data_IF_328080614667
#
_entry.id   IF_328080614667
#
_cell.length_a   1.000
_cell.length_b   1.000
_cell.length_c   1.000
_cell.angle_alpha   90.00
_cell.angle_beta   90.00
_cell.angle_gamma   90.00
#
_symmetry.space_group_name_H-M   'P 1'
#
loop_
_entity.id
_entity.type
_entity.pdbx_description
1 polymer ?
#
# COMPACT_ATOMS: atom_id res chain seq x y z
N UNK A 1 5.46 -13.82 -1.62
CA UNK A 1 4.97 -13.18 -0.44
C UNK A 1 3.32 -12.27 -0.34
N UNK A 2 3.29 -11.79 0.76
CA UNK A 2 1.93 -11.05 0.69
C UNK A 2 2.39 -9.80 -0.02
N UNK A 3 1.10 -9.41 -0.76
CA UNK A 3 1.14 -8.45 -1.75
C UNK A 3 0.28 -8.86 -3.12
N UNK A 4 -0.28 -7.62 -3.73
CA UNK A 4 -0.06 -7.89 -5.09
C UNK A 4 0.76 -8.07 -6.22
N UNK A 5 1.98 -7.59 -6.32
CA UNK A 5 2.73 -7.86 -7.67
C UNK A 5 1.99 -7.48 -8.92
N UNK A 6 1.65 -6.28 -8.82
CA UNK A 6 1.06 -5.74 -9.98
C UNK A 6 1.69 -4.84 -10.78
N UNK A 7 2.02 -5.17 -12.13
CA UNK A 7 3.00 -4.43 -12.89
C UNK A 7 2.17 -3.15 -13.47
N UNK A 8 3.12 -2.00 -13.87
CA UNK A 8 2.51 -1.05 -13.92
C UNK A 8 1.32 -0.76 -15.05
N UNK A 9 1.12 -1.68 -15.82
CA UNK A 9 0.33 -1.77 -16.74
C UNK A 9 -1.12 -2.70 -16.81
N UNK A 10 -1.15 -3.41 -15.78
CA UNK A 10 -2.39 -3.74 -15.03
C UNK A 10 -2.39 -3.24 -14.20
N UNK A 11 -1.94 -2.42 -13.44
CA UNK A 11 -2.52 -1.16 -12.74
C UNK A 11 -3.30 0.22 -13.19
N UNK A 12 -2.83 0.11 -14.26
CA UNK A 12 -3.50 1.26 -15.19
C UNK A 12 -5.22 0.60 -15.65
N UNK A 13 -4.80 -0.51 -15.68
CA UNK A 13 -6.52 -0.72 -16.07
C UNK A 13 -7.64 -1.30 -14.77
N UNK A 14 -6.92 -1.76 -13.88
CA UNK A 14 -7.40 -1.60 -12.50
C UNK A 14 -7.90 -0.22 -11.80
N UNK A 15 -7.11 0.66 -11.94
CA UNK A 15 -7.47 1.91 -11.12
C UNK A 15 -8.38 2.59 -11.44
N UNK A 16 -9.30 2.79 -12.75
CA UNK A 16 -10.60 3.28 -12.71
C UNK A 16 -12.02 2.95 -12.19
N UNK A 17 -11.18 1.50 -11.89
CA UNK A 17 -12.21 0.16 -11.19
C UNK A 17 -12.59 0.60 -9.75
N UNK A 18 -11.02 0.61 -9.20
CA UNK A 18 -10.86 1.09 -8.18
C UNK A 18 -11.57 2.54 -7.37
N UNK A 19 -10.86 3.54 -7.91
CA UNK A 19 -11.13 4.49 -7.67
C UNK A 19 -12.48 5.45 -8.27
N UNK A 20 -13.49 4.65 -8.50
CA UNK A 20 -14.96 4.90 -9.42
C UNK A 20 -16.09 5.69 -8.63
N UNK A 21 -15.75 4.99 -6.99
CA UNK A 21 -16.93 5.45 -6.65
C UNK A 21 -15.83 6.85 -4.76
N UNK A 22 -14.82 7.00 -5.49
CA UNK A 22 -13.73 8.04 -4.35
C UNK A 22 -14.48 9.34 -5.33
N UNK A 23 -14.46 10.34 -4.47
CA UNK A 23 -14.60 12.28 -4.15
C UNK A 23 -13.61 12.39 -5.25
N UNK A 24 -12.58 11.80 -5.97
CA UNK A 24 -11.37 12.31 -6.81
C UNK A 24 -10.95 10.90 -7.51
N UNK A 25 -11.98 10.22 -8.43
CA UNK A 25 -11.71 9.20 -8.80
C UNK A 25 -10.25 9.28 -9.85
N UNK A 26 -9.66 8.65 -10.60
CA UNK A 26 -8.53 8.19 -11.32
C UNK A 26 -8.31 7.22 -12.18
N UNK A 27 -8.12 7.79 -13.74
CA UNK A 27 -7.77 7.11 -14.78
C UNK A 27 -6.34 7.17 -15.06
N UNK A 28 -5.87 6.67 -16.20
CA UNK A 28 -4.31 6.24 -16.89
C UNK A 28 -4.00 7.95 -17.34
N UNK A 29 -5.73 8.92 -17.70
CA UNK A 29 -4.87 10.19 -18.41
C UNK A 29 -4.41 11.39 -17.24
N UNK A 30 -4.80 10.93 -15.89
CA UNK A 30 -5.13 11.63 -14.80
C UNK A 30 -4.34 11.18 -13.65
N UNK A 31 -3.35 10.15 -13.64
CA UNK A 31 -2.77 8.88 -12.85
C UNK A 31 -1.36 9.50 -12.70
N UNK A 32 -1.04 9.82 -11.36
CA UNK A 32 0.32 10.59 -10.73
C UNK A 32 1.33 9.90 -11.49
N UNK A 33 2.43 10.66 -12.26
CA UNK A 33 3.35 9.84 -13.29
C UNK A 33 4.28 9.71 -12.12
N UNK A 34 4.43 9.98 -10.88
CA UNK A 34 5.73 8.96 -9.78
C UNK A 34 5.60 7.97 -9.61
N UNK A 35 4.01 7.49 -10.02
CA UNK A 35 4.02 5.80 -9.60
C UNK A 35 4.57 4.88 -11.05
N UNK A 36 4.47 5.32 -12.03
CA UNK A 36 5.23 4.75 -13.40
C UNK A 36 6.90 4.68 -12.79
N UNK A 37 7.10 6.54 -12.35
CA UNK A 37 8.43 6.88 -11.92
C UNK A 37 9.72 6.03 -11.42
N UNK A 38 8.53 5.45 -10.18
CA UNK A 38 9.09 5.18 -9.06
C UNK A 38 9.32 2.98 -9.49
N UNK A 39 8.12 2.56 -10.44
CA UNK A 39 8.38 1.13 -10.85
C UNK A 39 9.65 1.17 -11.92
N UNK A 40 10.08 2.39 -12.76
CA UNK A 40 10.74 2.22 -13.72
C UNK A 40 12.43 2.60 -12.63
N UNK A 41 12.30 3.43 -11.56
CA UNK A 41 13.39 3.43 -11.69
C UNK A 41 14.22 2.47 -10.54
N UNK A 42 13.34 1.47 -9.56
CA UNK A 42 13.69 0.55 -8.81
C UNK A 42 13.39 -0.18 -9.65
N UNK A 43 14.98 -1.04 -9.54
CA UNK A 43 14.63 -2.91 -10.25
C UNK A 43 13.83 -3.91 -9.39
N UNK A 44 13.04 -4.26 -9.52
CA UNK A 44 12.34 -5.77 -8.88
C UNK A 44 10.71 -4.88 -7.92
N UNK A 45 11.27 -3.38 -8.24
CA UNK A 45 9.91 -3.02 -7.74
C UNK A 45 8.74 -3.56 -8.21
N UNK A 46 7.10 -3.84 -7.28
CA UNK A 46 6.36 -4.00 -7.44
C UNK A 46 5.28 -2.98 -6.91
N UNK A 47 3.82 -2.85 -7.38
CA UNK A 47 2.49 -2.45 -6.65
C UNK A 47 2.43 -3.58 -5.36
N UNK A 48 2.47 -3.75 -4.32
CA UNK A 48 2.47 -4.41 -2.91
C UNK A 48 1.03 -3.96 -2.12
N UNK A 49 0.54 -3.27 -2.33
CA UNK A 49 -0.82 -3.00 -2.41
C UNK A 49 -1.56 -1.39 -2.60
N UNK A 50 -3.27 -1.66 -2.63
CA UNK A 50 -4.12 -0.27 -3.43
C UNK A 50 -4.70 0.16 -2.08
N UNK A 51 -4.90 1.39 -2.03
CA UNK A 51 -5.80 2.52 -1.20
C UNK A 51 -6.56 3.08 -1.77
N UNK A 52 -8.06 3.56 -1.34
CA UNK A 52 -8.68 4.37 -1.99
C UNK A 52 -8.20 5.86 -2.54
N UNK A 53 -6.90 6.20 -2.40
CA UNK A 53 -6.10 7.75 -2.70
C UNK A 53 -4.70 7.35 -3.37
N UNK A 54 -4.22 6.23 -2.75
CA UNK A 54 -2.67 6.08 -3.21
C UNK A 54 -2.36 4.61 -3.73
N UNK A 55 -1.35 4.46 -4.35
CA UNK A 55 -1.04 3.08 -4.01
C UNK A 55 0.63 2.90 -3.44
N UNK A 56 0.64 1.87 -2.72
CA UNK A 56 1.87 1.48 -2.01
C UNK A 56 2.52 0.44 -2.60
N UNK A 57 3.88 1.30 -3.48
CA UNK A 57 4.99 0.04 -3.95
C UNK A 57 5.96 0.05 -3.09
N UNK A 58 6.64 -1.74 -3.60
CA UNK A 58 7.42 -2.05 -2.71
C UNK A 58 8.37 -1.93 -3.56
N UNK A 59 10.25 -1.33 -2.92
CA UNK A 59 11.08 -0.65 -3.78
C UNK A 59 12.27 -1.81 -3.24
N UNK A 60 12.27 -2.43 -1.92
CA UNK A 60 12.91 -3.32 -1.11
C UNK A 60 11.96 -4.01 0.09
N UNK A 61 13.01 -5.10 0.16
CA UNK A 61 12.33 -6.07 1.32
C UNK A 61 11.85 -5.16 2.05
N UNK A 62 12.35 -3.94 2.97
CA UNK A 62 11.52 -2.93 4.16
C UNK A 62 11.30 -2.23 3.73
N UNK A 63 11.23 -1.61 2.68
CA UNK A 63 10.86 -0.15 2.09
C UNK A 63 9.72 -0.55 1.42
N UNK A 64 8.80 0.50 1.67
CA UNK A 64 7.95 1.22 0.28
C UNK A 64 7.91 2.69 0.17
N UNK A 65 7.37 2.98 -0.95
CA UNK A 65 6.62 4.11 -1.38
C UNK A 65 5.32 4.13 -1.40
N UNK A 66 4.44 4.90 -0.56
CA UNK A 66 3.15 5.52 -1.10
C UNK A 66 2.84 6.24 -1.78
N UNK A 67 2.57 6.61 -2.57
CA UNK A 67 2.69 7.48 -3.77
C UNK A 67 0.88 7.89 -4.30
N UNK A 68 0.21 9.43 -4.20
CA UNK A 68 -1.21 9.12 -4.40
C UNK A 68 -1.13 8.87 -5.56
N UNK A 69 -2.54 8.76 -6.00
CA UNK A 69 -3.19 8.39 -7.14
C UNK A 69 -3.36 9.86 -8.26
N UNK A 70 -3.30 10.74 -7.90
CA UNK A 70 -3.46 12.06 -8.20
C UNK A 70 -1.96 13.32 -7.74
N UNK A 71 -1.95 13.44 -8.55
CA UNK A 71 -0.58 14.86 -8.27
C UNK A 71 -1.79 16.11 -7.33
N UNK A 72 -1.06 16.55 -6.31
CA UNK A 72 -1.40 17.48 -5.19
C UNK A 72 -3.13 16.79 -4.52
N UNK A 73 -2.71 15.25 -4.27
CA UNK A 73 -3.80 14.93 -3.89
C UNK A 73 -3.92 15.18 -1.73
N UNK A 74 -5.16 15.62 -1.70
CA UNK A 74 -5.16 16.17 -0.31
C UNK A 74 -4.52 14.85 0.74
N UNK A 75 -5.50 13.75 0.53
CA UNK A 75 -5.01 12.60 1.39
C UNK A 75 -4.08 12.29 1.75
N UNK A 76 -3.16 12.45 0.52
CA UNK A 76 -1.61 12.02 1.04
C UNK A 76 -1.18 13.19 1.89
N UNK A 77 -1.03 14.20 1.37
CA UNK A 77 -1.26 15.38 2.36
C UNK A 77 -1.15 15.45 3.80
N UNK A 78 -2.75 15.22 4.02
CA UNK A 78 -3.41 14.61 5.24
C UNK A 78 -2.43 13.71 6.25
N UNK A 79 -2.25 12.54 5.22
CA UNK A 79 -1.48 11.53 5.74
C UNK A 79 -0.12 11.54 6.40
N UNK A 80 0.88 12.88 5.20
CA UNK A 80 2.10 13.38 5.81
C UNK A 80 2.27 14.17 6.68
N UNK A 81 0.72 15.07 7.43
CA UNK A 81 0.49 15.90 8.21
C UNK A 81 0.60 15.00 10.21
N UNK A 82 0.00 13.68 9.59
CA UNK A 82 -0.27 12.79 10.43
C UNK A 82 1.36 11.66 10.71
N UNK A 83 1.94 11.54 10.31
CA UNK A 83 3.39 11.40 9.76
C UNK A 83 4.02 11.91 11.03
N UNK A 84 4.39 13.39 10.15
CA UNK A 84 4.73 14.35 11.21
C UNK A 84 4.20 14.42 12.65
N UNK A 85 3.38 14.57 13.58
CA UNK A 85 3.09 14.20 14.14
C UNK A 85 3.83 13.30 14.88
N UNK A 86 3.43 11.85 14.57
CA UNK A 86 3.87 10.84 15.10
C UNK A 86 5.63 10.59 14.96
N UNK A 87 6.43 11.93 14.55
CA UNK A 87 7.57 11.76 14.58
C UNK A 87 8.10 12.01 15.71
N UNK A 88 7.63 13.11 16.77
CA UNK A 88 7.42 13.46 17.80
C UNK A 88 7.74 12.69 19.60
N UNK A 89 6.90 11.27 18.96
CA UNK A 89 6.62 10.72 19.56
C UNK A 89 7.14 8.72 19.04
N UNK A 90 8.02 8.49 19.22
CA UNK A 90 8.58 6.89 18.50
C UNK A 90 7.68 6.01 19.08
N UNK A 91 6.56 5.29 18.45
CA UNK A 91 5.65 4.24 18.65
C UNK A 91 6.42 3.30 17.52
N UNK A 92 6.67 1.92 18.63
CA UNK A 92 7.03 0.75 17.42
C UNK A 92 6.03 0.05 16.96
N UNK A 93 4.47 0.15 17.11
CA UNK A 93 3.64 -0.29 16.87
C UNK A 93 3.09 0.13 14.99
N UNK A 94 3.76 1.32 14.76
CA UNK A 94 3.10 2.34 13.34
C UNK A 94 4.59 2.21 12.56
N UNK A 95 3.99 1.62 11.48
CA UNK A 95 4.65 1.53 10.27
C UNK A 95 5.52 2.74 10.01
N UNK A 96 7.22 2.94 10.23
CA UNK A 96 7.79 4.02 10.25
C UNK A 96 7.50 4.88 9.01
N UNK A 97 7.26 6.53 8.81
CA UNK A 97 7.87 6.89 7.55
C UNK A 97 9.20 7.37 7.35
N UNK A 98 9.73 7.49 7.07
CA UNK A 98 11.66 7.98 6.77
C UNK A 98 11.36 9.28 6.08
N UNK A 99 10.68 9.59 5.00
CA UNK A 99 10.23 11.10 4.40
C UNK A 99 8.99 10.78 3.99
N UNK A 100 8.56 12.61 3.77
CA UNK A 100 7.54 12.80 3.13
C UNK A 100 7.51 13.57 2.31
N UNK A 101 7.39 14.21 0.96
CA UNK A 101 7.73 14.74 0.07
C UNK A 101 6.48 14.96 -0.62
N UNK A 102 6.13 16.01 -1.94
CA UNK A 102 5.30 16.01 -2.64
C UNK A 102 4.41 14.36 -3.33
N UNK A 103 3.61 14.47 -3.06
CA UNK A 103 2.44 12.92 -3.64
C UNK A 103 3.37 11.92 -3.28
N UNK A 104 4.48 12.01 -2.34
CA UNK A 104 4.88 10.45 -2.09
C UNK A 104 5.45 10.53 -0.26
N UNK A 105 5.73 9.54 0.47
CA UNK A 105 5.73 8.84 1.72
C UNK A 105 6.35 7.74 1.55
N UNK A 106 7.88 8.00 1.90
CA UNK A 106 8.94 6.67 1.75
C UNK A 106 8.59 6.15 3.29
N UNK A 107 8.18 4.94 3.51
CA UNK A 107 8.05 4.40 4.84
C UNK A 107 8.17 2.56 5.04
N UNK A 108 8.67 2.55 5.91
CA UNK A 108 8.89 0.57 5.73
C UNK A 108 7.49 0.33 5.43
N UNK A 109 8.25 -1.05 5.11
CA UNK A 109 7.07 -2.21 4.57
C UNK A 109 7.31 -3.37 5.81
N UNK A 110 5.78 -3.40 5.79
CA UNK A 110 5.56 -4.88 7.05
C UNK A 110 4.98 -6.10 5.81
N UNK A 111 5.84 -6.96 5.84
CA UNK A 111 5.72 -7.97 4.78
C UNK A 111 4.69 -9.04 5.18
N UNK A 112 4.19 -9.57 6.60
CA UNK A 112 3.35 -9.77 6.64
C UNK A 112 2.02 -9.81 6.56
N UNK A 113 1.94 -8.63 5.27
CA UNK A 113 0.18 -8.29 4.36
C UNK A 113 -0.12 -7.47 5.93
N UNK A 114 -1.55 -7.31 5.17
CA UNK A 114 -2.83 -6.80 6.01
C UNK A 114 -2.97 -7.96 6.90
N UNK A 115 -3.50 -7.56 8.14
CA UNK A 115 -4.46 -8.56 8.92
C UNK A 115 -5.67 -9.62 7.72
N UNK A 116 -6.41 -8.54 7.29
CA UNK A 116 -7.28 -9.67 6.22
C UNK A 116 -6.74 -10.38 5.49
N UNK A 117 -5.38 -10.57 4.86
CA UNK A 117 -4.64 -11.70 4.30
C UNK A 117 -4.04 -12.29 5.09
N UNK A 118 -3.71 -12.08 6.49
CA UNK A 118 -3.44 -13.61 7.54
C UNK A 118 -4.73 -14.13 8.03
N UNK A 119 -6.14 -13.58 7.94
CA UNK A 119 -7.05 -13.78 8.51
C UNK A 119 -7.54 -14.86 7.51
N UNK A 120 -7.60 -14.72 6.28
CA UNK A 120 -7.83 -15.40 5.33
C UNK A 120 -7.23 -17.00 4.89
N UNK A 121 -5.93 -16.75 5.74
CA UNK A 121 -5.11 -18.03 6.22
C UNK A 121 -5.58 -19.15 6.87
N UNK A 122 -6.60 -18.77 7.42
CA UNK A 122 -7.53 -20.15 8.34
C UNK A 122 -7.69 -21.41 7.45
N UNK A 123 -6.84 -22.29 7.75
CA UNK A 123 -7.23 -23.68 7.49
C UNK A 123 -7.12 -23.81 5.55
N UNK A 124 -5.88 -23.02 4.86
CA UNK A 124 -6.09 -23.25 3.54
C UNK A 124 -4.49 -23.36 2.98
N UNK A 125 -4.05 -24.57 2.24
CA UNK A 125 -2.61 -24.32 2.01
C UNK A 125 -2.54 -23.06 0.12
N UNK A 126 -1.38 -22.75 0.46
CA UNK A 126 -1.09 -21.20 -0.67
C UNK A 126 -1.74 -22.10 -2.00
N UNK A 127 -2.88 -21.30 -2.39
CA UNK A 127 -3.54 -21.70 -3.79
C UNK A 127 -3.45 -20.09 -4.44
N UNK A 128 -3.01 -19.99 -5.41
CA UNK A 128 -2.81 -18.76 -6.31
C UNK A 128 -3.74 -17.95 -6.43
N UNK A 129 -4.06 -16.70 -5.75
CA UNK A 129 -5.40 -15.86 -5.83
C UNK A 129 -5.74 -15.61 -7.37
N UNK A 130 -6.92 -16.33 -8.04
CA UNK A 130 -7.97 -15.86 -9.17
C UNK A 130 -8.16 -14.41 -9.07
N UNK A 131 -8.04 -13.70 -9.86
CA UNK A 131 -8.46 -12.24 -10.40
C UNK A 131 -9.94 -12.43 -10.69
N UNK A 132 -10.67 -13.49 -10.25
CA UNK A 132 -12.21 -13.37 -10.53
C UNK A 132 -12.84 -13.32 -9.37
N UNK A 133 -12.00 -13.52 -7.95
CA UNK A 133 -13.12 -13.39 -7.21
C UNK A 133 -13.22 -12.06 -5.99
N UNK A 134 -12.25 -11.02 -7.13
CA UNK A 134 -12.45 -9.97 -6.74
C UNK A 134 -13.97 -9.13 -7.50
N UNK A 135 -14.88 -9.57 -8.19
CA UNK A 135 -15.82 -9.56 -8.76
C UNK A 135 -17.51 -9.45 -7.99
N UNK A 136 -17.17 -9.90 -6.92
CA UNK A 136 -18.53 -10.27 -6.03
C UNK A 136 -19.13 -9.94 -5.39
N UNK A 137 -17.60 -8.84 -4.30
CA UNK A 137 -18.35 -8.57 -3.13
C UNK A 137 -17.71 -6.92 -3.14
N UNK A 138 -18.94 -5.80 -3.07
CA UNK A 138 -18.64 -4.79 -3.28
C UNK A 138 -18.50 -4.11 -2.00
N UNK A 139 -16.93 -3.67 -1.49
CA UNK A 139 -16.53 -3.56 -0.41
C UNK A 139 -14.72 -3.37 -0.85
N UNK A 140 -14.33 -2.62 -1.17
CA UNK A 140 -12.82 -2.22 -1.02
C UNK A 140 -12.98 -1.04 0.24
N UNK A 141 -12.85 -1.43 1.40
CA UNK A 141 -12.84 -0.32 2.81
C UNK A 141 -11.32 -0.17 2.67
N UNK A 142 -11.13 1.12 2.76
CA UNK A 142 -9.74 1.65 3.15
C UNK A 142 -9.26 0.77 3.89
N UNK A 143 -8.02 0.60 4.01
CA UNK A 143 -7.55 0.05 4.86
C UNK A 143 -6.28 0.96 5.08
N UNK A 144 -6.62 1.42 6.07
CA UNK A 144 -5.57 2.54 7.02
C UNK A 144 -5.31 2.06 8.20
N UNK A 145 -4.08 2.23 8.27
CA UNK A 145 -3.08 2.02 9.58
C UNK A 145 -2.45 0.50 9.83
N UNK A 146 -1.23 0.65 9.23
CA UNK A 146 -0.32 -0.49 9.21
C UNK A 146 0.45 -0.67 10.35
N UNK A 147 -0.44 -1.83 10.91
CA UNK A 147 -0.14 -1.88 12.84
C UNK A 147 0.52 -3.20 12.90
N UNK A 148 2.28 -2.98 13.48
CA UNK A 148 2.60 -4.24 13.43
C UNK A 148 1.80 -4.94 15.17
N UNK A 149 2.15 -6.36 14.72
CA UNK A 149 2.09 -6.99 16.23
C UNK A 149 3.40 -7.29 16.79
N UNK A 150 3.10 -7.45 18.20
CA UNK A 150 3.95 -7.96 18.86
C UNK A 150 4.54 -9.15 18.97
N UNK A 151 5.80 -9.91 18.28
CA UNK A 151 6.26 -11.13 18.46
C UNK A 151 6.97 -11.03 20.02
N UNK A 152 6.17 -12.44 20.63
CA UNK A 152 6.91 -12.28 22.36
C UNK A 152 8.70 -12.92 21.53
N UNK A 153 9.38 -12.02 22.24
CA UNK A 153 10.33 -12.63 22.15
C UNK A 153 11.06 -14.43 22.65
N UNK A 154 11.43 -14.80 22.11
CA UNK A 154 11.55 -16.38 22.01
C UNK A 154 12.66 -16.37 23.34
N UNK A 155 11.97 -17.07 24.64
CA UNK A 155 13.41 -17.62 25.72
C UNK A 155 14.15 -18.46 24.92
N UNK A 156 15.66 -18.51 25.11
CA UNK A 156 16.48 -19.75 24.80
C UNK A 156 16.48 -20.53 25.43
N UNK A 157 16.45 -21.73 24.90
CA UNK A 157 16.81 -23.31 25.38
C UNK A 157 17.61 -23.91 24.59
#
# INVERSE_FOLDING_TARGET
>A
MPGLNFTYEYFCDFVPILTRASSSPANTGNLNPLIHKVLTHYSGSTIYGVGGHSVLISISEDLALKVSYRAGGEHIRHEQSIFKLLQAELCPYIARSYLSALDIILMELVKNGTLYDRMGQGDQPYHEVDATALRGSGGFREHKIYLRRHQPSGHPL
#
